data_IF_656198540816
#
_entry.id   IF_656198540816
#
_cell.length_a   1.000
_cell.length_b   1.000
_cell.length_c   1.000
_cell.angle_alpha   90.00
_cell.angle_beta   90.00
_cell.angle_gamma   90.00
#
_symmetry.space_group_name_H-M   'P 1'
#
loop_
_entity.id
_entity.type
_entity.pdbx_description
1 polymer ?
#
# COMPACT_ATOMS: atom_id res chain seq x y z
N UNK A 1 0.88 44.99 4.80
CA UNK A 1 -0.37 45.10 4.92
C UNK A 1 -0.68 44.75 2.93
N UNK A 2 -1.38 44.29 2.66
CA UNK A 2 -2.31 44.35 0.99
C UNK A 2 -3.32 43.10 1.00
N UNK A 3 -4.30 43.18 1.08
CA UNK A 3 -5.68 42.39 0.92
C UNK A 3 -5.52 41.11 0.93
N UNK A 4 -6.42 40.92 2.67
CA UNK A 4 -7.06 40.03 3.08
C UNK A 4 -8.58 40.00 2.27
N UNK A 5 -8.83 39.42 1.40
CA UNK A 5 -10.20 39.01 0.89
C UNK A 5 -9.69 38.64 -0.45
N UNK A 6 -9.69 37.27 -0.63
CA UNK A 6 -10.18 36.02 -1.65
C UNK A 6 -11.30 35.10 -1.51
N UNK A 7 -12.53 35.87 -1.73
CA UNK A 7 -14.07 34.87 -1.58
C UNK A 7 -14.01 33.71 -2.20
N UNK A 8 -12.72 33.63 -2.83
CA UNK A 8 -13.10 32.31 -3.87
C UNK A 8 -12.42 31.07 -2.81
N UNK A 9 -13.07 30.19 -3.11
CA UNK A 9 -12.45 28.66 -2.54
C UNK A 9 -11.35 28.49 -2.95
N UNK A 10 -10.16 27.92 -2.72
CA UNK A 10 -9.12 27.52 -3.87
C UNK A 10 -9.54 26.24 -4.12
N UNK A 11 -8.74 26.80 -5.79
CA UNK A 11 -9.16 26.16 -7.17
C UNK A 11 -8.68 24.44 -6.93
N UNK A 12 -7.78 24.14 -5.91
CA UNK A 12 -7.40 23.01 -5.72
C UNK A 12 -6.54 22.73 -4.38
N UNK A 13 -7.55 21.86 -3.56
CA UNK A 13 -7.54 21.60 -1.63
C UNK A 13 -6.24 20.76 -1.80
N UNK A 14 -5.22 20.90 -1.05
CA UNK A 14 -3.90 20.32 -0.36
C UNK A 14 -4.21 19.03 0.16
N UNK A 15 -5.51 18.86 1.30
CA UNK A 15 -6.00 17.94 1.70
C UNK A 15 -8.07 18.14 1.65
N UNK A 16 -8.51 16.91 1.11
CA UNK A 16 -9.53 17.22 1.18
C UNK A 16 -9.93 15.78 2.39
N UNK A 17 -10.72 16.24 3.35
CA UNK A 17 -11.85 15.08 3.90
C UNK A 17 -12.99 14.92 3.33
N UNK A 18 -12.89 13.51 3.42
CA UNK A 18 -14.47 13.12 2.92
C UNK A 18 -15.12 11.83 3.92
N UNK A 19 -16.24 11.65 3.91
CA UNK A 19 -16.79 10.38 4.63
C UNK A 19 -16.04 9.49 4.91
N UNK A 20 -15.13 8.85 3.65
CA UNK A 20 -14.91 7.64 4.31
C UNK A 20 -13.41 7.74 4.33
N UNK A 21 -12.82 9.03 4.14
CA UNK A 21 -11.31 9.20 4.85
C UNK A 21 -10.32 9.89 4.29
N UNK A 22 -9.59 10.58 4.80
CA UNK A 22 -8.72 11.37 4.10
C UNK A 22 -7.94 11.27 2.89
N UNK A 23 -8.10 12.00 2.05
CA UNK A 23 -7.02 11.97 1.04
C UNK A 23 -6.20 13.52 0.71
N UNK A 24 -4.84 13.29 1.60
CA UNK A 24 -3.89 14.30 1.35
C UNK A 24 -2.98 14.09 0.14
N UNK A 25 -2.88 15.13 -0.59
CA UNK A 25 -1.68 15.87 -1.43
C UNK A 25 -0.49 15.38 -0.85
N UNK A 26 0.30 14.24 -1.27
CA UNK A 26 1.99 14.33 -0.84
C UNK A 26 2.70 14.15 -1.58
N UNK A 27 4.19 15.14 -1.68
CA UNK A 27 4.71 15.08 -3.00
C UNK A 27 5.52 13.36 -2.51
N UNK A 28 5.58 12.79 -3.51
CA UNK A 28 6.10 11.09 -3.18
C UNK A 28 7.29 10.56 -4.76
N UNK A 29 8.18 9.90 -4.51
CA UNK A 29 8.53 9.13 -5.45
C UNK A 29 7.82 8.54 -6.33
N UNK A 30 7.70 8.92 -7.52
CA UNK A 30 6.77 8.12 -8.57
C UNK A 30 7.65 6.86 -9.04
N UNK A 31 9.07 6.39 -8.77
CA UNK A 31 9.40 5.10 -8.65
C UNK A 31 9.16 3.90 -7.57
N UNK A 32 8.84 4.86 -6.73
CA UNK A 32 7.80 3.82 -5.46
C UNK A 32 7.15 3.68 -5.83
N UNK A 33 6.04 4.43 -5.93
CA UNK A 33 4.61 3.91 -6.20
C UNK A 33 4.90 2.95 -7.37
N UNK A 34 5.65 3.06 -8.44
CA UNK A 34 5.88 1.73 -9.14
C UNK A 34 6.15 0.57 -8.89
N UNK A 35 7.49 0.90 -8.02
CA UNK A 35 7.65 -0.66 -7.44
C UNK A 35 7.09 -1.53 -6.58
N UNK A 36 6.22 -0.78 -5.94
CA UNK A 36 5.17 -1.38 -4.83
C UNK A 36 3.95 -1.94 -6.01
N UNK A 37 3.24 -1.09 -7.02
CA UNK A 37 2.57 -1.55 -7.84
C UNK A 37 3.35 -3.24 -8.41
N UNK A 38 4.58 -2.69 -9.16
CA UNK A 38 5.08 -4.26 -9.07
C UNK A 38 5.31 -5.67 -8.33
N UNK A 39 5.69 -5.29 -6.84
CA UNK A 39 5.24 -6.42 -5.98
C UNK A 39 4.09 -6.59 -5.93
N UNK A 40 3.49 -5.80 -5.79
CA UNK A 40 1.69 -6.14 -6.04
C UNK A 40 0.94 -5.60 -6.75
N UNK A 41 0.34 -5.89 -7.78
CA UNK A 41 -0.99 -4.85 -8.59
C UNK A 41 -1.77 -4.40 -7.46
N UNK A 42 -2.30 -2.89 -7.56
CA UNK A 42 -3.14 -2.23 -6.53
C UNK A 42 -2.41 -1.65 -5.20
N UNK A 43 -1.30 -2.19 -4.76
CA UNK A 43 -0.57 -1.40 -3.79
C UNK A 43 -0.20 -0.30 -3.79
N UNK A 44 0.37 0.09 -5.09
CA UNK A 44 0.99 1.37 -5.59
C UNK A 44 0.03 2.95 -5.80
N UNK A 45 -1.40 1.68 -5.89
CA UNK A 45 -2.78 2.73 -5.99
C UNK A 45 -3.01 2.99 -4.86
N UNK A 46 -3.15 1.95 -3.94
CA UNK A 46 -3.52 2.30 -2.44
C UNK A 46 -2.69 3.20 -1.88
N UNK A 47 -1.40 3.28 -2.15
CA UNK A 47 -0.58 4.48 -1.56
C UNK A 47 -0.89 5.54 -2.02
N UNK A 48 -1.20 5.75 -3.44
CA UNK A 48 -1.96 7.21 -4.18
C UNK A 48 -3.05 7.47 -3.21
N UNK A 49 -3.43 6.32 -2.59
CA UNK A 49 -4.83 6.84 -2.28
C UNK A 49 -5.96 6.81 -2.81
N UNK A 50 -5.99 6.09 -3.99
CA UNK A 50 -6.86 5.60 -5.05
C UNK A 50 -7.45 4.13 -4.70
N UNK A 51 -8.08 4.46 -3.28
CA UNK A 51 -8.97 3.29 -3.14
C UNK A 51 -9.58 2.06 -3.74
N UNK A 52 -10.17 2.70 -4.56
CA UNK A 52 -11.22 1.76 -5.54
C UNK A 52 -10.55 0.71 -6.42
N UNK A 53 -9.46 1.54 -7.17
CA UNK A 53 -8.73 0.92 -8.02
C UNK A 53 -7.74 0.02 -7.62
N UNK A 54 -7.22 0.24 -6.22
CA UNK A 54 -6.20 -0.52 -5.44
C UNK A 54 -6.74 -2.10 -5.18
N UNK A 55 -7.80 -1.65 -4.38
CA UNK A 55 -8.78 -3.04 -4.01
C UNK A 55 -9.24 -3.80 -5.37
N UNK A 56 -9.51 -3.30 -6.36
CA UNK A 56 -10.19 -4.06 -7.43
C UNK A 56 -8.60 -4.89 -8.37
N UNK A 57 -7.76 -3.94 -8.19
CA UNK A 57 -6.59 -4.29 -8.85
C UNK A 57 -5.95 -5.74 -7.60
N UNK A 58 -6.04 -5.19 -6.25
CA UNK A 58 -5.34 -6.63 -5.47
C UNK A 58 -6.29 -7.67 -5.42
N UNK A 59 -7.83 -7.64 -5.50
CA UNK A 59 -8.27 -8.47 -5.71
C UNK A 59 -8.21 -9.90 -7.11
N UNK A 60 -8.02 -8.69 -7.90
CA UNK A 60 -7.69 -9.43 -9.29
C UNK A 60 -6.42 -10.15 -9.16
N UNK A 61 -5.43 -9.63 -8.66
CA UNK A 61 -4.31 -9.75 -8.68
C UNK A 61 -4.45 -11.37 -7.44
N UNK A 62 -4.86 -11.54 -6.62
CA UNK A 62 -5.15 -12.91 -5.16
C UNK A 62 -5.60 -13.58 -6.39
N UNK A 63 -7.07 -13.51 -7.02
CA UNK A 63 -7.26 -14.17 -8.36
C UNK A 63 -6.64 -14.68 -9.34
N UNK A 64 -5.91 -13.88 -10.27
CA UNK A 64 -5.10 -15.03 -11.47
C UNK A 64 -3.85 -15.20 -10.53
N UNK A 65 -2.94 -14.87 -9.69
CA UNK A 65 -2.14 -15.11 -9.04
C UNK A 65 -2.63 -17.56 -8.63
N UNK A 66 -3.79 -17.51 -8.03
CA UNK A 66 -4.26 -18.29 -7.64
C UNK A 66 -4.47 -19.84 -8.68
N UNK A 67 -5.27 -18.84 -10.16
CA UNK A 67 -5.43 -19.58 -11.29
C UNK A 67 -3.93 -20.04 -12.18
N UNK A 68 -3.18 -19.01 -11.83
CA UNK A 68 -2.21 -19.46 -13.12
C UNK A 68 -0.70 -19.91 -12.18
N UNK A 69 -0.57 -20.18 -10.75
CA UNK A 69 -0.08 -20.61 -9.85
C UNK A 69 1.58 -19.50 -9.77
N UNK A 70 1.40 -18.51 -10.60
CA UNK A 70 2.00 -17.63 -10.72
C UNK A 70 3.14 -17.74 -9.41
N UNK A 71 3.00 -17.57 -8.21
CA UNK A 71 3.77 -17.61 -7.05
C UNK A 71 4.55 -18.83 -7.00
N UNK A 72 4.15 -20.02 -7.72
CA UNK A 72 4.89 -21.42 -7.31
C UNK A 72 5.75 -21.57 -8.30
N UNK A 73 5.31 -20.74 -9.29
CA UNK A 73 6.23 -21.16 -10.66
C UNK A 73 7.53 -19.87 -10.05
N UNK A 74 7.03 -18.86 -9.61
CA UNK A 74 8.03 -18.21 -9.26
C UNK A 74 9.02 -18.68 -8.12
N UNK A 75 8.85 -19.57 -7.28
CA UNK A 75 9.05 -20.25 -5.88
C UNK A 75 9.65 -21.08 -6.99
N UNK A 76 9.63 -22.21 -7.62
CA UNK A 76 10.51 -22.87 -8.56
C UNK A 76 11.60 -22.56 -9.03
N UNK A 77 11.54 -21.22 -10.14
CA UNK A 77 12.35 -20.18 -10.86
C UNK A 77 13.72 -19.82 -9.71
N UNK A 78 13.21 -19.84 -8.75
CA UNK A 78 14.22 -19.16 -7.68
C UNK A 78 14.68 -19.84 -7.08
N UNK A 79 14.46 -21.22 -6.95
CA UNK A 79 15.17 -22.94 -7.04
C UNK A 79 15.89 -23.38 -8.04
N UNK A 80 16.51 -22.45 -9.18
CA UNK A 80 16.51 -23.00 -10.37
C UNK A 80 16.18 -24.26 -11.10
N UNK A 81 14.98 -24.67 -10.66
CA UNK A 81 14.13 -25.61 -10.73
C UNK A 81 13.12 -25.05 -12.25
N UNK A 82 13.94 -24.80 -13.47
CA UNK A 82 13.34 -24.40 -14.51
C UNK A 82 11.86 -25.18 -15.42
N UNK A 83 12.36 -26.18 -15.52
CA UNK A 83 10.73 -27.26 -16.22
C UNK A 83 10.20 -27.67 -14.91
N UNK A 84 10.05 -27.66 -13.50
CA UNK A 84 9.34 -27.24 -12.86
C UNK A 84 8.27 -26.59 -12.89
N UNK A 85 8.56 -25.00 -12.86
CA UNK A 85 8.12 -23.68 -13.19
C UNK A 85 7.28 -23.53 -14.36
N UNK A 86 7.77 -24.59 -15.50
CA UNK A 86 7.28 -24.19 -16.46
C UNK A 86 6.06 -25.16 -16.83
N UNK A 87 6.10 -26.43 -16.24
CA UNK A 87 4.72 -27.41 -15.63
C UNK A 87 3.50 -26.99 -14.66
N UNK A 88 4.29 -26.21 -14.23
CA UNK A 88 3.21 -25.65 -12.95
C UNK A 88 2.27 -24.72 -12.92
N UNK A 89 2.57 -23.52 -14.43
CA UNK A 89 2.15 -22.24 -14.92
C UNK A 89 1.21 -22.43 -15.70
N UNK A 90 -0.26 -22.24 -15.61
CA UNK A 90 -1.17 -22.09 -16.66
C UNK A 90 -0.81 -20.40 -17.25
N UNK A 91 -0.05 -21.18 -18.82
CA UNK A 91 -0.30 -20.19 -19.58
C UNK A 91 -1.11 -19.28 -19.87
N UNK A 92 -2.12 -19.88 -20.11
CA UNK A 92 -3.45 -19.18 -20.67
C UNK A 92 -3.99 -17.57 -19.31
N UNK A 93 -3.64 -18.06 -18.20
CA UNK A 93 -3.76 -16.80 -17.12
C UNK A 93 -2.76 -16.06 -16.91
N UNK A 94 -1.89 -16.85 -17.57
CA UNK A 94 -0.43 -15.57 -17.51
C UNK A 94 -0.21 -15.01 -18.30
N UNK A 95 -0.43 -15.54 -19.63
CA UNK A 95 -0.78 -14.43 -20.58
C UNK A 95 -1.62 -13.31 -20.64
N UNK A 96 -2.57 -13.61 -19.89
CA UNK A 96 -3.91 -12.53 -19.28
C UNK A 96 -3.09 -11.70 -18.28
N UNK A 97 -2.09 -12.41 -17.48
CA UNK A 97 -1.46 -11.72 -16.19
C UNK A 97 -0.93 -10.30 -16.85
N UNK A 98 0.05 -10.87 -17.47
CA UNK A 98 1.21 -10.21 -18.34
C UNK A 98 0.58 -8.38 -18.43
N UNK A 99 -0.22 -8.19 -19.48
CA UNK A 99 -0.49 -7.22 -20.39
C UNK A 99 -1.25 -5.76 -18.85
N UNK A 100 -2.13 -6.78 -18.03
CA UNK A 100 -3.03 -5.89 -16.72
C UNK A 100 -1.28 -5.35 -16.39
N UNK A 101 -0.70 -6.73 -15.47
CA UNK A 101 0.84 -6.21 -14.64
C UNK A 101 1.39 -4.81 -15.07
N UNK A 102 1.57 -4.91 -16.52
CA UNK A 102 2.37 -3.96 -17.08
C UNK A 102 1.51 -2.76 -16.76
N UNK A 103 0.43 -2.79 -17.29
CA UNK A 103 -0.34 -1.35 -17.79
C UNK A 103 -0.43 -1.12 -15.82
N UNK A 104 -0.59 -1.65 -14.51
CA UNK A 104 -0.74 -1.41 -13.40
C UNK A 104 0.56 -0.83 -12.55
N UNK A 105 1.64 -1.31 -13.11
CA UNK A 105 2.56 -0.48 -12.79
C UNK A 105 2.94 0.87 -13.60
N UNK A 106 2.76 0.96 -14.97
CA UNK A 106 2.46 1.96 -15.83
C UNK A 106 2.00 3.27 -15.26
N UNK A 107 0.09 2.59 -14.88
CA UNK A 107 -0.51 3.63 -14.12
C UNK A 107 -0.69 4.32 -13.04
N UNK A 108 0.12 3.35 -12.50
CA UNK A 108 0.64 3.82 -10.43
C UNK A 108 1.96 5.03 -10.57
N UNK A 109 2.97 5.10 -11.92
CA UNK A 109 3.84 5.62 -11.97
C UNK A 109 3.38 7.17 -12.59
N UNK A 110 2.47 6.90 -13.43
CA UNK A 110 1.74 8.03 -14.35
C UNK A 110 0.79 8.38 -13.57
N UNK A 111 0.31 8.18 -12.73
CA UNK A 111 -0.65 8.75 -11.14
C UNK A 111 0.40 9.37 -10.44
N UNK A 112 0.88 8.77 -10.17
CA UNK A 112 1.94 9.76 -8.91
C UNK A 112 2.78 11.14 -9.55
N UNK A 113 3.41 10.89 -11.11
CA UNK A 113 3.60 11.70 -11.47
C UNK A 113 2.46 12.78 -11.32
N UNK A 114 1.15 12.92 -11.97
CA UNK A 114 0.31 13.55 -11.89
C UNK A 114 -0.33 14.47 -10.72
N UNK A 115 -0.10 13.64 -9.94
CA UNK A 115 -0.65 13.84 -8.63
C UNK A 115 0.27 14.87 -7.57
N UNK A 116 1.83 14.37 -7.65
CA UNK A 116 2.84 15.46 -7.76
C UNK A 116 2.39 17.02 -8.84
N UNK A 117 2.12 17.52 -9.53
CA UNK A 117 2.06 18.18 -10.08
C UNK A 117 1.22 19.43 -9.35
N UNK A 118 -0.37 17.95 -9.29
CA UNK A 118 -1.64 18.94 -8.37
C UNK A 118 -0.81 19.45 -7.21
N UNK A 119 -0.15 18.65 -6.44
CA UNK A 119 0.33 18.97 -5.00
C UNK A 119 1.51 20.21 -5.27
N UNK A 120 2.16 21.13 -6.04
CA UNK A 120 3.16 21.69 -6.24
C UNK A 120 1.91 23.05 -6.70
N UNK A 121 1.09 22.10 -7.72
CA UNK A 121 -0.27 23.85 -7.86
C UNK A 121 -0.77 24.50 -7.20
N UNK A 122 -1.19 23.46 -5.51
CA UNK A 122 -1.46 23.68 -4.61
C UNK A 122 -0.96 24.54 -3.76
N UNK A 123 -0.13 23.95 -3.30
CA UNK A 123 0.94 24.59 -2.46
C UNK A 123 1.50 26.25 -3.12
N UNK A 124 1.83 26.12 -4.39
CA UNK A 124 1.32 27.71 -4.57
C UNK A 124 0.35 28.70 -4.74
N UNK A 125 -0.59 27.96 -4.39
CA UNK A 125 -2.06 28.85 -4.10
C UNK A 125 -1.99 28.88 -2.68
N UNK A 126 -1.34 28.58 -1.94
CA UNK A 126 -1.47 28.48 -0.22
C UNK A 126 -2.48 28.29 -0.08
N UNK A 127 -2.89 27.54 0.01
CA UNK A 127 -4.49 26.74 0.15
C UNK A 127 -4.77 26.08 1.50
N UNK A 128 -5.45 26.62 2.24
CA UNK A 128 -5.73 26.19 3.77
C UNK A 128 -5.98 24.68 4.05
N UNK A 129 -4.98 24.09 5.17
CA UNK A 129 -5.47 22.95 5.28
C UNK A 129 -6.21 22.79 6.82
N UNK A 130 -7.41 22.44 6.72
CA UNK A 130 -8.58 22.03 7.61
C UNK A 130 -7.79 20.89 8.63
N UNK A 131 -7.92 21.67 9.73
CA UNK A 131 -7.60 20.47 10.96
C UNK A 131 -7.97 19.13 11.74
N UNK A 132 -9.44 19.45 11.18
CA UNK A 132 -10.51 18.37 12.20
C UNK A 132 -11.82 18.53 11.19
N UNK A 133 -12.12 17.51 10.53
CA UNK A 133 -13.90 17.37 10.20
C UNK A 133 -14.35 16.24 11.40
N UNK A 134 -15.75 16.45 11.80
CA UNK A 134 -16.17 15.45 12.50
C UNK A 134 -17.60 15.21 11.57
N UNK A 135 -17.66 14.17 11.62
CA UNK A 135 -18.89 13.60 10.48
C UNK A 135 -19.50 12.56 11.48
N UNK A 136 -20.98 11.56 11.09
CA UNK A 136 -21.43 11.13 12.26
C UNK A 136 -21.00 9.40 11.97
N UNK A 137 -20.26 9.30 10.87
CA UNK A 137 -19.42 8.36 10.99
C UNK A 137 -18.09 8.21 11.54
N UNK A 138 -17.36 9.33 11.17
CA UNK A 138 -16.00 9.42 11.83
C UNK A 138 -15.59 10.81 12.16
N UNK A 139 -14.76 10.92 12.95
CA UNK A 139 -14.11 12.01 13.82
C UNK A 139 -12.60 11.75 12.79
N UNK A 140 -12.45 12.66 11.75
CA UNK A 140 -11.06 12.78 11.03
C UNK A 140 -10.13 14.00 11.37
N UNK A 141 -9.14 13.87 12.19
CA UNK A 141 -8.57 14.72 12.15
C UNK A 141 -6.97 14.56 11.65
N UNK A 142 -6.33 15.58 11.24
CA UNK A 142 -4.54 15.59 10.98
C UNK A 142 -3.85 15.29 12.93
N UNK A 143 -3.18 13.91 12.59
CA UNK A 143 -2.36 13.91 13.82
C UNK A 143 -1.07 13.29 13.70
N UNK A 144 0.02 14.20 14.17
CA UNK A 144 1.36 13.78 14.09
C UNK A 144 1.46 12.69 14.92
N UNK A 145 1.95 11.51 14.08
CA UNK A 145 2.58 10.28 15.38
C UNK A 145 4.10 10.00 15.04
N UNK A 146 4.37 9.78 16.11
CA UNK A 146 6.43 9.80 15.90
C UNK A 146 6.39 8.33 14.94
N UNK A 147 7.32 8.13 13.88
CA UNK A 147 7.13 7.18 12.77
C UNK A 147 7.84 5.76 13.77
N UNK A 148 8.44 6.03 14.69
CA UNK A 148 8.39 4.54 15.20
C UNK A 148 7.60 3.79 15.94
N UNK A 149 6.83 4.68 16.83
CA UNK A 149 5.36 4.11 16.85
C UNK A 149 4.58 3.19 15.66
N UNK A 150 4.63 4.21 14.90
CA UNK A 150 3.51 3.24 13.41
C UNK A 150 4.57 2.26 13.08
N UNK A 151 6.04 2.24 12.97
CA UNK A 151 6.45 0.80 12.60
C UNK A 151 6.47 -0.21 13.93
N UNK A 152 6.62 -0.04 14.89
CA UNK A 152 6.02 -1.01 15.73
C UNK A 152 5.42 -1.65 15.99
N UNK A 153 3.72 -0.91 15.22
CA UNK A 153 2.18 -1.61 15.35
C UNK A 153 2.53 -2.12 13.89
N UNK A 154 3.52 -2.03 12.96
CA UNK A 154 3.96 -2.52 11.54
C UNK A 154 4.33 -3.70 11.54
N UNK A 155 5.27 -4.02 12.56
CA UNK A 155 5.57 -5.19 12.88
C UNK A 155 5.17 -6.38 13.37
N UNK A 156 3.97 -5.76 13.93
CA UNK A 156 2.65 -7.08 14.44
C UNK A 156 1.91 -7.55 13.56
N UNK A 157 1.26 -6.61 12.65
CA UNK A 157 0.51 -6.80 11.76
C UNK A 157 0.18 -5.74 10.52
N UNK A 158 0.29 -5.80 9.10
CA UNK A 158 -0.31 -5.28 8.44
C UNK A 158 -1.47 -4.87 8.71
N UNK A 159 -2.00 -3.72 8.28
CA UNK A 159 -2.88 -2.99 8.42
C UNK A 159 -2.84 -1.74 10.17
N UNK A 160 -2.32 -2.59 10.73
CA UNK A 160 -2.92 -2.30 12.27
C UNK A 160 -1.91 -1.19 12.46
N UNK A 161 -1.20 -0.57 11.66
CA UNK A 161 -0.05 0.73 11.44
C UNK A 161 -1.13 2.01 10.81
N UNK A 162 -2.27 1.46 10.40
CA UNK A 162 -3.00 2.02 9.27
C UNK A 162 -4.37 3.18 10.32
N UNK A 163 -4.29 1.94 11.09
CA UNK A 163 -5.66 2.23 11.92
C UNK A 163 -5.19 3.14 12.59
N UNK A 164 -3.68 3.95 13.01
CA UNK A 164 -3.76 5.37 13.30
C UNK A 164 -3.87 6.26 12.44
N UNK A 165 -3.80 6.47 11.10
CA UNK A 165 -4.31 7.18 9.77
C UNK A 165 -5.95 6.89 9.49
N UNK A 166 -6.91 7.49 10.13
CA UNK A 166 -7.93 7.45 10.07
C UNK A 166 -8.82 7.26 8.69
N UNK A 167 -8.07 5.87 8.23
CA UNK A 167 -8.17 5.24 7.00
C UNK A 167 -9.54 3.64 6.65
N UNK A 168 -10.68 3.88 7.55
CA UNK A 168 -10.57 2.47 7.59
C UNK A 168 -10.83 2.09 6.98
N UNK A 169 -10.94 2.01 5.73
CA UNK A 169 -11.85 1.03 4.65
C UNK A 169 -10.54 0.11 3.90
N UNK A 170 -9.38 1.20 4.16
CA UNK A 170 -8.14 0.44 3.89
C UNK A 170 -7.51 -0.47 4.83
N UNK A 171 -7.63 0.10 6.07
CA UNK A 171 -7.33 -0.83 7.29
C UNK A 171 -7.98 -2.05 7.41
N UNK A 172 -9.49 -2.39 6.89
CA UNK A 172 -10.20 -3.47 7.58
C UNK A 172 -10.14 -4.92 6.21
N UNK A 173 -9.97 -3.52 5.07
CA UNK A 173 -9.35 -4.46 3.47
C UNK A 173 -8.30 -5.23 4.02
N UNK A 174 -7.01 -4.49 4.30
CA UNK A 174 -5.63 -5.15 4.46
C UNK A 174 -5.78 -5.83 5.61
N UNK A 175 -6.53 -5.66 7.27
CA UNK A 175 -6.37 -6.78 8.02
C UNK A 175 -7.13 -7.94 7.67
N UNK A 176 -8.23 -8.11 6.96
CA UNK A 176 -9.06 -9.23 6.26
C UNK A 176 -8.00 -9.94 5.16
N UNK A 177 -7.21 -9.38 4.61
CA UNK A 177 -6.78 -10.09 3.94
C UNK A 177 -5.22 -10.65 3.78
N UNK A 178 -4.62 -10.13 5.16
CA UNK A 178 -3.60 -10.25 6.01
C UNK A 178 -3.92 -11.72 6.73
N UNK A 179 -5.01 -11.62 7.14
CA UNK A 179 -5.69 -12.79 8.07
C UNK A 179 -6.32 -13.95 6.87
N UNK A 180 -6.20 -13.84 5.51
CA UNK A 180 -6.91 -15.00 4.90
C UNK A 180 -5.46 -15.21 3.83
N UNK A 181 -4.25 -14.66 3.66
CA UNK A 181 -3.03 -15.17 3.53
C UNK A 181 -2.42 -15.64 4.44
N UNK A 182 -2.78 -15.26 5.63
CA UNK A 182 -2.09 -15.86 7.15
C UNK A 182 -2.38 -17.77 7.32
N UNK A 183 -4.14 -16.90 7.22
CA UNK A 183 -4.44 -18.77 7.40
C UNK A 183 -4.47 -19.81 6.43
N UNK A 184 -4.10 -19.43 5.08
CA UNK A 184 -3.97 -20.36 3.87
C UNK A 184 -2.81 -21.11 3.50
N UNK A 185 -1.81 -19.67 3.92
CA UNK A 185 -0.30 -20.01 4.19
C UNK A 185 0.12 -21.39 4.94
N UNK A 186 -0.74 -21.24 5.64
CA UNK A 186 -0.39 -22.24 7.38
C UNK A 186 0.45 -22.38 8.33
N UNK A 187 1.09 -20.99 8.26
CA UNK A 187 2.10 -20.46 8.37
C UNK A 187 2.06 -20.87 10.27
N UNK A 188 1.34 -19.98 11.15
CA UNK A 188 1.37 -20.64 12.36
C UNK A 188 1.33 -22.09 12.77
N UNK A 189 0.66 -22.82 11.81
CA UNK A 189 0.99 -24.12 12.43
C UNK A 189 2.48 -24.66 12.19
N UNK A 190 3.25 -23.86 10.86
CA UNK A 190 4.59 -24.18 10.91
C UNK A 190 5.31 -23.95 11.46
N UNK A 191 5.66 -22.89 12.22
CA UNK A 191 5.68 -21.90 13.37
C UNK A 191 6.09 -22.64 14.82
N UNK A 192 4.69 -23.31 14.60
CA UNK A 192 4.13 -23.87 16.31
C UNK A 192 5.21 -25.37 16.24
N UNK A 193 5.14 -26.20 15.15
CA UNK A 193 5.56 -27.52 14.57
C UNK A 193 7.23 -26.65 14.59
N UNK A 194 7.95 -25.45 14.02
CA UNK A 194 9.31 -25.03 14.53
C UNK A 194 9.86 -25.36 15.59
N UNK A 195 8.85 -24.64 16.45
CA UNK A 195 8.90 -24.07 18.16
C UNK A 195 8.91 -25.64 19.07
N UNK A 196 8.79 -26.80 18.44
CA UNK A 196 8.58 -28.15 19.18
C UNK A 196 9.97 -28.84 18.07
N UNK A 197 10.69 -27.98 17.39
CA UNK A 197 12.08 -28.95 16.37
C UNK A 197 11.73 -29.94 15.54
N UNK A 198 10.23 -30.23 14.97
CA UNK A 198 9.95 -31.09 13.92
C UNK A 198 10.00 -30.15 12.49
N UNK A 199 11.32 -29.69 11.74
CA UNK A 199 11.61 -28.88 10.94
C UNK A 199 10.68 -29.53 9.19
N UNK A 200 10.97 -31.02 8.99
CA UNK A 200 10.11 -32.03 8.08
C UNK A 200 8.99 -31.61 8.15
N UNK A 201 8.19 -31.48 9.45
CA UNK A 201 6.75 -31.65 9.31
C UNK A 201 6.04 -30.10 8.78
N UNK A 202 7.14 -29.00 9.96
CA UNK A 202 6.80 -27.73 9.66
C UNK A 202 6.83 -27.63 7.75
N UNK A 203 7.90 -27.93 6.97
CA UNK A 203 8.13 -27.65 5.78
C UNK A 203 6.87 -27.91 4.87
N UNK A 204 6.21 -29.57 5.02
CA UNK A 204 5.13 -30.19 4.05
C UNK A 204 3.79 -29.71 4.70
N UNK A 205 3.88 -29.11 5.99
CA UNK A 205 2.40 -28.43 6.14
C UNK A 205 2.47 -27.20 5.55
N UNK A 206 3.00 -26.65 5.24
CA UNK A 206 3.23 -25.07 4.49
C UNK A 206 2.48 -24.80 3.02
N UNK A 207 1.96 -24.37 2.62
CA UNK A 207 1.42 -24.09 1.32
C UNK A 207 2.10 -22.80 0.75
N UNK A 208 2.84 -23.38 -0.22
CA UNK A 208 4.14 -22.38 -0.81
C UNK A 208 3.56 -21.32 -1.22
N UNK A 209 2.49 -21.57 -2.27
CA UNK A 209 1.57 -20.64 -3.52
C UNK A 209 1.01 -19.24 -2.40
N UNK A 210 0.54 -19.46 -0.96
CA UNK A 210 -0.04 -18.97 -0.28
C UNK A 210 1.21 -17.77 0.50
N UNK A 211 2.26 -18.41 0.77
CA UNK A 211 3.38 -18.01 1.83
C UNK A 211 4.18 -16.72 0.75
N UNK A 212 4.40 -17.48 -0.92
CA UNK A 212 5.02 -16.08 -1.34
C UNK A 212 4.72 -14.77 -1.37
N UNK A 213 2.95 -14.13 -1.09
CA UNK A 213 1.83 -13.55 -0.75
C UNK A 213 2.76 -12.81 0.36
N UNK A 214 3.18 -13.27 1.50
CA UNK A 214 3.31 -13.23 2.75
C UNK A 214 4.63 -11.24 3.12
N UNK A 215 5.24 -11.42 2.40
CA UNK A 215 6.37 -10.70 1.90
C UNK A 215 6.00 -9.14 1.55
N UNK A 216 5.41 -9.48 0.11
CA UNK A 216 4.96 -8.31 -0.49
C UNK A 216 3.26 -7.54 0.51
N UNK A 217 2.29 -8.52 1.06
CA UNK A 217 1.86 -7.32 2.01
C UNK A 217 2.13 -7.15 3.45
N UNK A 218 3.41 -7.95 3.95
CA UNK A 218 4.18 -7.27 4.99
C UNK A 218 4.89 -6.04 4.65
N UNK A 219 5.38 -6.02 3.60
CA UNK A 219 6.02 -4.85 3.67
C UNK A 219 5.45 -3.78 2.58
N UNK A 220 4.22 -3.95 2.54
CA UNK A 220 3.10 -2.73 2.17
C UNK A 220 3.07 -1.99 3.52
N UNK A 221 3.72 -2.09 4.48
CA UNK A 221 2.94 -1.22 5.73
C UNK A 221 4.09 -0.22 5.97
N UNK A 222 5.66 -0.38 5.42
CA UNK A 222 6.48 0.50 5.09
C UNK A 222 6.42 1.77 4.21
N UNK A 223 5.33 1.43 3.00
CA UNK A 223 4.93 2.31 1.66
C UNK A 223 5.08 3.30 2.00
N UNK A 224 4.53 4.27 2.86
CA UNK A 224 4.57 5.41 3.56
C UNK A 224 5.79 6.47 3.49
N UNK A 225 6.55 5.47 4.62
CA UNK A 225 8.02 5.88 5.06
C UNK A 225 8.60 6.08 3.64
N UNK A 226 8.92 5.44 2.68
CA UNK A 226 9.28 4.82 1.66
C UNK A 226 9.36 6.05 0.65
N UNK A 227 8.36 6.54 0.49
CA UNK A 227 7.50 7.08 -0.71
C UNK A 227 8.04 8.75 0.06
N UNK A 228 7.22 9.15 0.64
CA UNK A 228 7.74 10.55 1.18
C UNK A 228 9.26 11.01 1.21
N UNK A 229 9.46 12.15 0.41
CA UNK A 229 10.72 12.63 0.59
C UNK A 229 11.37 13.28 2.13
N UNK A 230 12.59 13.21 2.58
CA UNK A 230 12.45 13.51 4.16
C UNK A 230 11.99 15.18 4.05
N UNK A 231 12.35 15.71 2.86
CA UNK A 231 12.12 17.25 2.85
C UNK A 231 10.21 17.63 2.87
N UNK A 232 9.67 16.70 2.85
CA UNK A 232 7.91 16.97 2.82
C UNK A 232 7.67 16.47 4.58
N UNK A 233 8.89 15.55 5.06
CA UNK A 233 8.42 15.45 6.54
C UNK A 233 8.69 16.46 7.27
N UNK A 234 10.07 17.67 7.13
CA UNK A 234 10.04 18.74 7.74
C UNK A 234 9.47 19.79 7.30
N UNK A 235 8.50 19.94 6.53
CA UNK A 235 7.32 20.91 6.42
C UNK A 235 6.12 20.28 6.92
N UNK A 236 5.39 19.69 7.04
CA UNK A 236 4.76 18.84 8.04
C UNK A 236 5.14 18.64 9.39
N UNK A 237 6.35 19.57 9.92
CA UNK A 237 6.96 19.49 11.15
C UNK A 237 6.73 21.20 11.56
N UNK A 238 6.07 21.94 10.93
CA UNK A 238 5.97 23.11 11.38
C UNK A 238 7.64 23.88 11.60
N UNK A 239 8.67 23.45 10.67
CA UNK A 239 9.59 24.33 10.76
C UNK A 239 9.64 25.57 9.96
N UNK A 240 8.60 26.50 10.67
CA UNK A 240 9.14 28.09 9.62
C UNK A 240 10.34 27.95 10.01
N UNK A 241 11.36 28.35 9.33
CA UNK A 241 12.53 29.28 8.69
C UNK A 241 12.01 30.47 9.83
N UNK A 242 12.29 30.53 11.09
CA UNK A 242 12.56 31.68 11.69
C UNK A 242 14.03 32.03 11.77
N UNK A 243 14.69 32.82 10.36
CA UNK A 243 15.55 32.70 10.24
C UNK A 243 16.16 33.26 8.79
#
# INVERSE_FOLDING_TARGET
MNNANSSRPPRRPLAVFNHIGTAQLQLRNPFVAAFWSALFPGLGHILLSQYLKGFVLFFWEVFINLKANVNLALMHALLGRFELSRDVVDIRWSLLYIPVYIFTVWDSYRAAVELNKQYILAERENAPIGAFIINPVSVTYLDKRPPLLTAAWCAVSPGLSHMALHRLLHVVFMVFWWTVIVYQSNILTALHLTCFGAFENAKTALNPQWLMNIPSVFFSVFMPHWSTPWKAINCLTGSSRSS
#
